data_IF_317052468308
#
_entry.id   IF_317052468308
#
_cell.length_a   1.000
_cell.length_b   1.000
_cell.length_c   1.000
_cell.angle_alpha   90.00
_cell.angle_beta   90.00
_cell.angle_gamma   90.00
#
_symmetry.space_group_name_H-M   'P 1'
#
loop_
_entity.id
_entity.type
_entity.pdbx_description
1 polymer ?
#
# COMPACT_ATOMS: atom_id res chain seq x y z
N UNK A 1 25.93 12.61 -27.82
CA UNK A 1 24.96 11.45 -27.41
C UNK A 1 25.61 10.93 -26.14
N UNK A 2 24.56 10.27 -25.24
CA UNK A 2 24.45 9.98 -23.99
C UNK A 2 23.67 9.16 -23.79
N UNK A 3 23.82 8.00 -23.35
CA UNK A 3 23.42 6.52 -23.53
C UNK A 3 22.26 6.96 -22.36
N UNK A 4 21.16 6.44 -22.92
CA UNK A 4 19.33 6.09 -21.92
C UNK A 4 19.66 5.78 -20.69
N UNK A 5 20.67 5.11 -20.14
CA UNK A 5 20.92 4.46 -18.70
C UNK A 5 21.46 5.50 -17.57
N UNK A 6 22.30 6.60 -18.06
CA UNK A 6 22.28 7.78 -17.01
C UNK A 6 21.12 8.56 -16.30
N UNK A 7 20.41 8.77 -17.25
CA UNK A 7 18.96 9.82 -16.73
C UNK A 7 18.39 8.51 -15.90
N UNK A 8 18.32 7.70 -15.88
CA UNK A 8 17.92 6.37 -15.08
C UNK A 8 18.43 6.83 -13.76
N UNK A 9 19.52 7.38 -13.10
CA UNK A 9 20.06 7.16 -11.85
C UNK A 9 19.83 8.05 -10.77
N UNK A 10 19.69 9.48 -11.34
CA UNK A 10 19.34 10.55 -10.61
C UNK A 10 17.87 10.87 -10.18
N UNK A 11 16.81 10.24 -10.42
CA UNK A 11 15.60 10.46 -9.69
C UNK A 11 14.78 9.81 -8.60
N UNK A 12 15.82 8.75 -8.40
CA UNK A 12 15.20 7.71 -7.52
C UNK A 12 15.61 7.99 -5.76
N UNK A 13 14.44 8.17 -5.17
CA UNK A 13 15.02 7.95 -3.71
C UNK A 13 15.56 6.86 -3.46
N UNK A 14 16.74 7.01 -2.88
CA UNK A 14 17.52 6.08 -2.15
C UNK A 14 16.65 4.90 -1.14
N UNK A 15 17.38 3.66 -1.66
CA UNK A 15 16.64 2.80 -0.25
C UNK A 15 16.99 2.83 1.20
N UNK A 16 16.24 3.52 1.93
CA UNK A 16 15.79 3.66 3.49
C UNK A 16 16.93 2.48 4.10
N UNK A 17 17.89 3.04 4.80
CA UNK A 17 18.20 2.29 5.88
C UNK A 17 17.79 1.22 6.61
N UNK A 18 18.38 0.09 6.78
CA UNK A 18 17.88 -1.08 7.64
C UNK A 18 17.88 -0.82 8.90
N UNK A 19 16.73 -1.47 9.23
CA UNK A 19 16.23 -1.35 10.70
C UNK A 19 16.74 -2.57 11.59
N UNK A 20 17.74 -3.20 12.06
CA UNK A 20 17.97 -4.41 12.58
C UNK A 20 17.44 -4.42 14.19
N UNK A 21 16.86 -5.90 14.16
CA UNK A 21 16.38 -6.20 15.51
C UNK A 21 15.36 -6.43 16.16
N UNK A 22 14.76 -7.65 16.09
CA UNK A 22 14.13 -8.11 17.67
C UNK A 22 14.42 -9.77 17.63
N UNK A 23 14.70 -10.65 19.02
CA UNK A 23 15.11 -11.95 18.95
C UNK A 23 13.78 -12.46 19.56
N UNK A 24 13.64 -13.98 19.83
CA UNK A 24 13.10 -15.12 19.81
C UNK A 24 13.01 -15.15 21.47
N UNK A 25 11.55 -15.68 22.02
CA UNK A 25 11.55 -16.68 22.95
C UNK A 25 10.26 -16.74 23.69
N UNK A 26 9.96 -18.01 23.90
CA UNK A 26 9.49 -18.21 25.17
C UNK A 26 8.16 -19.09 25.39
N UNK A 27 7.86 -20.55 25.32
CA UNK A 27 6.31 -21.44 25.85
C UNK A 27 6.25 -20.72 27.00
N UNK A 28 5.45 -20.90 27.72
CA UNK A 28 4.09 -22.39 28.20
C UNK A 28 3.37 -21.60 28.70
N UNK A 29 1.81 -22.70 29.19
CA UNK A 29 1.10 -22.80 30.40
C UNK A 29 -0.05 -23.04 30.16
N UNK A 30 -0.66 -23.77 31.04
CA UNK A 30 -2.28 -25.00 30.80
C UNK A 30 -3.46 -24.08 31.62
N UNK A 31 -4.33 -24.77 30.53
CA UNK A 31 -5.80 -25.20 31.41
C UNK A 31 -6.56 -24.22 32.07
N UNK A 32 -8.06 -23.85 31.65
CA UNK A 32 -8.76 -24.03 32.87
C UNK A 32 -10.22 -23.70 32.04
N UNK A 33 -11.27 -25.49 32.08
CA UNK A 33 -12.49 -25.28 31.96
C UNK A 33 -13.95 -24.77 32.92
N UNK A 34 -14.66 -24.35 32.57
CA UNK A 34 -15.68 -23.78 33.49
C UNK A 34 -16.92 -23.14 32.08
N UNK A 35 -18.13 -23.70 32.69
CA UNK A 35 -19.21 -23.76 31.77
C UNK A 35 -20.23 -22.72 31.83
N UNK A 36 -21.43 -22.95 30.84
CA UNK A 36 -22.60 -22.46 30.95
C UNK A 36 -22.99 -20.88 30.27
N UNK A 37 -23.81 -20.84 29.64
CA UNK A 37 -25.32 -20.20 29.37
C UNK A 37 -25.57 -18.58 29.62
N UNK A 38 -25.80 -18.28 28.09
CA UNK A 38 -26.15 -17.43 28.37
C UNK A 38 -26.17 -16.14 26.92
N UNK A 39 -25.98 -16.86 25.81
CA UNK A 39 -25.78 -15.86 24.56
C UNK A 39 -27.01 -15.67 23.96
N UNK A 40 -27.30 -14.42 24.06
CA UNK A 40 -28.13 -13.59 23.10
C UNK A 40 -27.07 -13.45 22.06
N UNK A 41 -27.11 -13.87 21.20
CA UNK A 41 -25.80 -13.44 19.98
C UNK A 41 -26.50 -12.26 19.46
N UNK A 42 -26.31 -11.09 20.13
CA UNK A 42 -25.84 -9.63 19.26
C UNK A 42 -24.77 -9.89 19.06
N UNK A 43 -25.43 -9.83 17.68
CA UNK A 43 -25.25 -9.15 16.52
C UNK A 43 -23.93 -7.90 16.65
N UNK A 44 -22.41 -8.03 17.15
CA UNK A 44 -21.80 -6.61 17.14
C UNK A 44 -20.62 -7.47 16.22
N UNK A 45 -20.38 -7.62 14.98
CA UNK A 45 -19.58 -7.23 14.94
C UNK A 45 -18.67 -5.69 15.24
N UNK A 46 -17.28 -5.93 16.17
CA UNK A 46 -17.24 -5.21 16.48
C UNK A 46 -16.31 -4.31 15.41
N UNK A 47 -16.58 -3.44 15.25
CA UNK A 47 -16.08 -2.57 14.49
C UNK A 47 -14.89 -2.19 15.03
N UNK A 48 -13.36 -2.86 14.18
CA UNK A 48 -12.22 -2.60 14.96
C UNK A 48 -11.75 -1.27 15.05
N UNK A 49 -11.53 -0.40 15.31
CA UNK A 49 -10.45 0.55 15.79
C UNK A 49 -10.13 1.08 14.93
N UNK A 50 -10.48 2.16 13.85
CA UNK A 50 -9.66 2.18 12.53
C UNK A 50 -8.74 3.64 12.58
N UNK A 51 -8.45 3.54 11.29
CA UNK A 51 -7.78 5.10 11.10
C UNK A 51 -7.19 5.10 10.10
N UNK A 52 -7.47 6.73 10.14
CA UNK A 52 -7.42 7.56 8.64
C UNK A 52 -5.45 7.84 8.57
N UNK A 53 -4.79 7.79 7.26
CA UNK A 53 -3.72 7.81 7.52
C UNK A 53 -3.40 9.12 6.34
N UNK A 54 -2.51 9.76 6.20
CA UNK A 54 -2.26 11.27 5.05
C UNK A 54 -1.17 10.75 4.68
N UNK A 55 -0.73 11.56 3.47
CA UNK A 55 0.77 11.79 3.27
C UNK A 55 0.62 12.81 2.12
N UNK A 56 1.87 13.39 1.70
CA UNK A 56 1.63 14.30 0.79
C UNK A 56 3.28 14.49 0.42
N UNK A 57 3.22 14.39 -0.97
CA UNK A 57 4.76 14.68 -1.57
C UNK A 57 4.64 15.62 -2.57
N UNK A 58 5.64 16.63 -3.16
CA UNK A 58 5.91 17.46 -4.55
C UNK A 58 6.83 16.21 -5.72
N UNK A 59 6.65 16.44 -6.87
CA UNK A 59 7.52 15.98 -7.74
C UNK A 59 8.02 17.23 -8.59
N UNK A 60 9.17 17.10 -9.07
CA UNK A 60 9.17 17.84 -9.87
C UNK A 60 9.39 17.27 -11.96
N UNK A 61 7.82 16.83 -11.81
CA UNK A 61 7.37 16.22 -12.65
C UNK A 61 6.18 16.45 -13.15
N UNK A 62 5.06 16.00 -14.51
CA UNK A 62 4.19 16.58 -14.74
C UNK A 62 3.21 16.05 -13.75
N UNK A 63 1.99 16.43 -13.53
CA UNK A 63 0.33 15.32 -12.39
C UNK A 63 0.24 14.32 -13.53
N UNK A 64 0.50 14.52 -15.46
CA UNK A 64 0.12 13.34 -15.56
C UNK A 64 1.05 12.08 -15.88
N UNK A 65 2.68 12.32 -15.29
CA UNK A 65 3.65 11.42 -15.44
C UNK A 65 3.89 10.82 -14.41
N UNK A 66 2.66 11.20 -13.40
CA UNK A 66 2.93 10.94 -11.79
C UNK A 66 1.62 10.24 -11.11
N UNK A 67 0.49 10.30 -12.76
CA UNK A 67 -0.44 9.79 -12.30
C UNK A 67 -0.46 8.65 -12.78
N UNK A 68 0.54 8.53 -13.74
CA UNK A 68 0.56 7.30 -15.14
C UNK A 68 1.57 6.38 -14.48
N UNK A 69 2.51 6.43 -13.17
CA UNK A 69 2.97 5.48 -13.09
C UNK A 69 2.26 4.75 -11.51
N UNK A 70 0.80 4.96 -11.09
CA UNK A 70 0.21 4.51 -10.54
C UNK A 70 -0.61 3.62 -11.24
N UNK A 71 -0.58 3.43 -12.89
CA UNK A 71 -1.11 2.67 -13.66
C UNK A 71 -0.45 1.76 -14.58
N UNK A 72 0.85 2.21 -14.54
CA UNK A 72 1.77 1.26 -15.31
C UNK A 72 2.08 0.52 -14.38
N UNK A 73 2.23 -1.31 -14.91
CA UNK A 73 2.74 -2.27 -14.47
C UNK A 73 4.42 -1.87 -14.29
N UNK A 74 5.11 -1.47 -15.56
CA UNK A 74 6.41 -1.37 -15.17
C UNK A 74 7.21 -0.58 -14.23
N UNK A 75 6.65 0.76 -14.02
CA UNK A 75 6.72 1.79 -13.14
C UNK A 75 6.30 1.67 -11.95
N UNK A 76 5.06 0.91 -11.72
CA UNK A 76 4.20 0.10 -10.62
C UNK A 76 5.42 -0.39 -9.77
N UNK A 77 6.05 -1.40 -9.95
CA UNK A 77 6.55 -2.53 -9.66
C UNK A 77 7.88 -1.89 -8.89
N UNK A 78 8.20 -0.78 -9.57
CA UNK A 78 9.51 -0.84 -9.22
C UNK A 78 9.58 0.41 -7.44
N UNK A 79 7.95 0.77 -6.74
CA UNK A 79 7.85 1.37 -5.87
C UNK A 79 6.90 1.34 -5.19
N UNK A 80 5.64 0.62 -5.96
CA UNK A 80 4.34 0.68 -5.51
C UNK A 80 4.21 -0.96 -4.34
N UNK A 81 4.46 -0.86 -3.11
CA UNK A 81 4.94 -1.75 -1.99
C UNK A 81 5.75 -3.01 -2.53
N UNK A 82 7.29 -2.50 -3.16
CA UNK A 82 8.20 -2.96 -3.43
C UNK A 82 9.51 -2.39 -2.39
N UNK A 83 9.69 -3.29 -1.96
CA UNK A 83 11.19 -2.78 -1.16
C UNK A 83 12.48 -3.16 -1.61
N UNK A 84 13.70 -2.71 -1.29
CA UNK A 84 14.73 -3.12 -1.57
C UNK A 84 15.31 -4.84 -0.68
N UNK A 85 14.30 -4.78 -0.25
CA UNK A 85 14.47 -6.29 0.73
C UNK A 85 13.57 -7.34 0.45
N UNK A 86 12.10 -6.67 -0.28
CA UNK A 86 11.36 -7.58 -0.74
C UNK A 86 10.83 -6.92 -2.43
N UNK A 87 11.35 -7.11 -3.43
CA UNK A 87 10.90 -6.72 -4.68
C UNK A 87 9.73 -7.39 -5.35
N UNK A 88 9.05 -6.94 -5.61
CA UNK A 88 7.46 -7.56 -6.19
C UNK A 88 8.11 -8.48 -7.47
N UNK A 89 7.63 -10.04 -6.93
CA UNK A 89 7.49 -11.29 -7.73
C UNK A 89 6.53 -11.56 -8.73
N UNK A 90 5.52 -10.76 -8.29
CA UNK A 90 3.95 -10.72 -9.22
C UNK A 90 3.14 -9.38 -9.22
N UNK A 91 3.08 -8.96 -10.77
CA UNK A 91 2.41 -7.56 -11.00
C UNK A 91 1.50 -8.12 -11.69
N UNK A 92 0.01 -7.24 -11.51
CA UNK A 92 -1.05 -7.61 -12.23
C UNK A 92 -2.23 -6.40 -12.21
N UNK A 93 -2.07 -5.58 -13.49
CA UNK A 93 -3.00 -4.19 -13.34
C UNK A 93 -3.71 -4.10 -14.52
N UNK A 94 -5.32 -4.04 -14.08
CA UNK A 94 -6.72 -4.05 -15.04
C UNK A 94 -6.48 -2.14 -14.86
N UNK A 95 -5.96 -1.43 -15.73
CA UNK A 95 -6.14 0.13 -15.73
C UNK A 95 -7.49 0.64 -15.76
N UNK A 96 -8.18 0.19 -15.64
CA UNK A 96 -9.79 0.72 -15.46
C UNK A 96 -10.49 0.69 -15.01
N UNK A 97 -11.85 1.68 -14.58
CA UNK A 97 -12.45 1.58 -13.14
C UNK A 97 -13.60 0.48 -13.69
N UNK A 98 -13.23 -0.03 -12.12
CA UNK A 98 -13.62 -1.75 -11.76
C UNK A 98 -12.73 -2.84 -11.87
N UNK A 99 -11.97 -2.25 -12.48
CA UNK A 99 -10.60 -3.15 -13.09
C UNK A 99 -10.08 -3.62 -11.52
N UNK A 100 -8.94 -4.47 -11.93
CA UNK A 100 -8.24 -4.94 -10.23
C UNK A 100 -7.11 -4.82 -10.70
N UNK A 101 -6.11 -4.80 -9.41
CA UNK A 101 -4.84 -4.99 -9.38
C UNK A 101 -4.22 -6.31 -8.31
N UNK A 102 -3.26 -7.04 -8.27
CA UNK A 102 -2.47 -8.17 -7.51
C UNK A 102 -0.95 -7.66 -8.26
N UNK A 103 -0.39 -7.29 -6.36
CA UNK A 103 0.67 -7.72 -6.16
C UNK A 103 1.20 -8.26 -5.09
N UNK A 104 2.14 -9.34 -5.25
CA UNK A 104 2.74 -10.19 -4.20
C UNK A 104 4.41 -9.68 -4.08
N UNK A 105 4.57 -9.70 -2.98
CA UNK A 105 6.33 -9.27 -2.34
C UNK A 105 6.90 -10.61 -2.38
N UNK A 106 7.00 -11.65 -2.69
CA UNK A 106 7.59 -12.67 -2.40
C UNK A 106 6.88 -14.23 -3.52
N UNK A 107 7.75 -14.79 -3.69
CA UNK A 107 7.42 -15.77 -5.15
C UNK A 107 6.56 -17.12 -4.30
N UNK A 108 7.15 -17.50 -3.31
CA UNK A 108 7.08 -18.60 -2.22
C UNK A 108 5.13 -17.94 -1.45
N UNK A 109 4.52 -18.17 -1.95
CA UNK A 109 2.83 -18.05 -1.75
C UNK A 109 2.28 -18.43 -0.19
N UNK A 110 3.01 -19.12 -0.01
CA UNK A 110 3.07 -19.35 1.11
C UNK A 110 3.03 -18.37 2.71
N UNK A 111 4.13 -17.72 2.41
CA UNK A 111 4.78 -16.59 3.25
C UNK A 111 4.50 -15.47 2.59
N UNK A 112 4.50 -15.04 1.42
CA UNK A 112 4.60 -13.32 0.44
C UNK A 112 3.35 -12.90 0.92
N UNK A 113 3.21 -11.70 1.05
CA UNK A 113 2.27 -10.58 1.09
C UNK A 113 1.64 -10.20 -0.07
N UNK A 114 -0.24 -10.30 -0.05
CA UNK A 114 -0.58 -10.10 -1.50
C UNK A 114 -1.49 -9.16 -1.36
N UNK A 115 -1.05 -8.15 -2.11
CA UNK A 115 -2.12 -6.15 -1.81
C UNK A 115 -2.90 -6.56 -3.13
N UNK A 116 -4.07 -7.05 -3.07
CA UNK A 116 -5.06 -7.13 -4.34
C UNK A 116 -6.35 -5.44 -3.88
N UNK A 117 -6.96 -5.13 -4.96
CA UNK A 117 -7.47 -3.95 -5.23
C UNK A 117 -8.27 -4.01 -6.22
N UNK A 118 -9.52 -3.27 -6.34
CA UNK A 118 -10.49 -2.69 -7.56
C UNK A 118 -9.80 -1.08 -7.64
N UNK A 119 -9.71 -0.65 -8.54
CA UNK A 119 -10.01 0.71 -9.21
C UNK A 119 -11.57 1.64 -9.14
N UNK A 120 -11.67 1.95 -8.54
CA UNK A 120 -13.14 2.91 -8.04
C UNK A 120 -13.57 4.08 -8.91
N UNK A 121 -12.29 4.75 -9.03
CA UNK A 121 -12.51 5.94 -10.12
C UNK A 121 -11.21 6.55 -10.45
N UNK A 122 -11.29 6.30 -11.65
CA UNK A 122 -9.68 7.15 -12.41
C UNK A 122 -10.06 8.05 -13.07
N UNK A 123 -9.59 9.41 -12.89
CA UNK A 123 -9.46 10.46 -13.43
C UNK A 123 -8.51 11.24 -13.41
N UNK A 124 -7.71 10.67 -15.02
CA UNK A 124 -6.37 11.40 -15.45
C UNK A 124 -6.54 12.68 -15.50
N UNK A 125 -5.32 13.78 -14.84
CA UNK A 125 -4.38 13.19 -14.57
C UNK A 125 -4.48 13.47 -12.83
N UNK A 126 -5.58 14.00 -12.86
CA UNK A 126 -6.19 14.49 -11.12
C UNK A 126 -6.55 13.83 -10.20
N UNK A 127 -7.06 12.51 -10.44
CA UNK A 127 -7.28 11.37 -8.95
C UNK A 127 -7.70 10.15 -9.47
N UNK A 128 -7.20 9.50 -8.64
CA UNK A 128 -7.42 8.22 -8.91
C UNK A 128 -7.86 7.28 -7.37
N UNK A 129 -8.79 6.75 -7.13
CA UNK A 129 -9.21 5.49 -6.24
C UNK A 129 -9.49 4.41 -6.44
N UNK A 130 -8.86 3.83 -5.34
CA UNK A 130 -9.03 2.22 -5.22
C UNK A 130 -8.93 1.42 -3.74
N UNK A 131 -9.67 0.88 -3.66
CA UNK A 131 -9.55 -0.56 -2.86
C UNK A 131 -8.27 -1.17 -2.15
N UNK A 132 -7.96 -1.22 -1.21
CA UNK A 132 -6.76 -2.01 -1.10
C UNK A 132 -6.81 -3.45 0.26
N UNK A 133 -6.81 -4.10 -0.03
CA UNK A 133 -6.63 -5.51 0.90
C UNK A 133 -5.51 -5.99 1.01
N UNK A 134 -4.70 -6.22 2.08
CA UNK A 134 -3.49 -6.87 2.21
C UNK A 134 -3.62 -8.03 3.05
N UNK A 135 -3.47 -9.33 2.50
CA UNK A 135 -3.10 -10.52 2.87
C UNK A 135 -4.68 -11.42 2.74
N UNK A 136 -5.81 -11.05 2.10
CA UNK A 136 -7.19 -10.81 2.31
C UNK A 136 -8.01 -10.52 3.86
N UNK A 137 -6.78 -9.59 4.30
CA UNK A 137 -7.74 -8.98 5.55
C UNK A 137 -9.15 -7.46 4.73
N UNK A 138 -9.35 -6.70 5.80
CA UNK A 138 -10.52 -5.63 5.88
C UNK A 138 -9.77 -5.04 4.61
N UNK A 139 -10.71 -4.91 3.88
CA UNK A 139 -10.62 -3.74 2.54
C UNK A 139 -10.81 -2.60 3.25
N UNK A 140 -9.76 -1.98 2.97
CA UNK A 140 -9.05 0.01 3.27
C UNK A 140 -9.60 0.73 1.55
N UNK A 141 -9.92 1.90 1.70
CA UNK A 141 -9.89 2.55 0.27
C UNK A 141 -8.84 4.03 0.23
N UNK A 142 -8.31 3.97 -0.19
CA UNK A 142 -7.06 4.78 -0.86
C UNK A 142 -7.60 5.79 -1.66
N UNK A 143 -7.44 6.95 -1.62
CA UNK A 143 -7.28 7.72 -2.38
C UNK A 143 -6.27 9.13 -3.38
N UNK A 144 -6.14 9.40 -4.15
CA UNK A 144 -4.35 9.75 -4.63
C UNK A 144 -4.94 10.96 -5.41
N UNK A 145 -4.72 12.36 -5.04
CA UNK A 145 -5.01 13.35 -5.38
C UNK A 145 -3.87 14.39 -5.96
N UNK A 146 -3.75 14.82 -7.26
CA UNK A 146 -2.73 15.34 -7.89
C UNK A 146 -2.77 16.58 -8.29
N UNK A 147 -2.09 17.67 -7.94
CA UNK A 147 -2.89 18.96 -8.40
C UNK A 147 -1.57 19.69 -8.50
N UNK A 148 -1.48 20.11 -9.89
CA UNK A 148 -0.34 20.79 -10.60
C UNK A 148 -0.07 22.19 -9.70
N UNK A 149 1.36 22.34 -9.75
CA UNK A 149 2.39 23.62 -8.96
C UNK A 149 2.75 24.29 -10.22
N UNK A 150 3.28 25.58 -9.90
CA UNK A 150 4.06 25.96 -11.00
C UNK A 150 4.78 25.82 -11.32
N UNK A 151 5.60 24.35 -10.46
CA UNK A 151 6.80 23.65 -10.93
C UNK A 151 6.21 22.29 -10.60
N UNK A 152 6.10 21.32 -11.48
CA UNK A 152 5.73 20.62 -11.31
C UNK A 152 4.14 19.74 -10.40
N UNK A 153 4.24 19.03 -9.87
CA UNK A 153 3.11 18.76 -8.94
C UNK A 153 3.25 18.11 -7.51
N UNK A 154 2.13 18.68 -7.34
CA UNK A 154 1.74 17.53 -5.32
C UNK A 154 0.76 16.70 -5.64
N UNK A 155 1.39 15.40 -5.08
CA UNK A 155 0.30 14.11 -4.65
C UNK A 155 0.01 14.34 -3.29
N UNK A 156 -1.54 14.24 -3.11
CA UNK A 156 -2.06 14.07 -2.14
C UNK A 156 -2.46 12.47 -1.68
N UNK A 157 -2.31 11.97 -0.68
CA UNK A 157 -2.55 10.12 -0.53
C UNK A 157 -3.70 10.09 0.66
N UNK A 158 -4.76 9.59 0.77
CA UNK A 158 -5.19 9.33 1.69
C UNK A 158 -5.80 8.31 1.69
N UNK A 159 -5.57 7.45 2.95
CA UNK A 159 -5.97 6.12 3.36
C UNK A 159 -6.89 5.76 4.75
N UNK A 160 -7.80 5.58 4.21
CA UNK A 160 -9.35 5.20 5.05
C UNK A 160 -9.76 4.01 5.56
N UNK A 161 -9.91 3.72 6.47
CA UNK A 161 -10.54 2.39 7.48
C UNK A 161 -9.37 1.85 7.24
N UNK A 162 -8.19 2.08 7.88
CA UNK A 162 -7.04 1.42 7.89
C UNK A 162 -7.29 0.76 9.97
N UNK A 163 -6.86 -1.03 9.80
CA UNK A 163 -7.00 -1.37 10.93
C UNK A 163 -6.10 -0.59 12.11
N UNK A 164 -6.27 -0.28 13.48
CA UNK A 164 -5.25 0.54 13.93
C UNK A 164 -3.61 -0.31 14.15
N UNK A 165 -4.07 -1.64 14.25
CA UNK A 165 -2.70 -2.47 14.00
C UNK A 165 -2.16 -2.67 12.81
N UNK A 166 -2.54 -2.16 11.57
CA UNK A 166 -1.77 -1.92 10.47
C UNK A 166 -1.55 -0.54 9.98
N UNK A 167 -1.81 1.01 11.52
CA UNK A 167 -1.83 1.77 10.64
C UNK A 167 -0.23 2.53 10.15
N UNK A 168 0.88 1.93 11.62
CA UNK A 168 1.85 2.51 11.54
C UNK A 168 2.51 1.98 10.35
N UNK A 169 2.75 0.57 9.55
CA UNK A 169 3.55 -0.10 8.77
C UNK A 169 2.83 0.75 7.84
N UNK A 170 1.80 0.93 7.24
CA UNK A 170 1.23 1.50 5.92
C UNK A 170 1.72 2.56 5.92
N UNK A 171 1.49 3.70 7.04
CA UNK A 171 1.81 4.85 6.91
C UNK A 171 3.46 5.48 6.52
N UNK A 172 4.22 4.31 6.93
CA UNK A 172 6.10 4.30 6.67
C UNK A 172 5.88 4.16 5.18
N UNK A 173 5.47 3.55 4.95
CA UNK A 173 5.31 2.92 2.76
C UNK A 173 4.74 4.06 2.37
N UNK A 174 3.70 4.98 2.67
CA UNK A 174 2.87 5.87 2.51
C UNK A 174 4.21 7.20 2.36
N UNK A 175 4.50 7.42 3.21
CA UNK A 175 5.29 8.98 3.45
C UNK A 175 6.92 8.22 2.58
N UNK A 176 7.19 6.92 1.80
CA UNK A 176 8.58 6.85 1.46
C UNK A 176 7.82 6.82 -0.57
N UNK A 177 6.53 7.17 -0.58
CA UNK A 177 6.27 7.55 -2.20
C UNK A 177 6.85 8.57 -2.76
#
# INVERSE_FOLDING_TARGET
MKTDSEARSEWYPSPQRTFDGFNDGGLIGTSAVADAAGSRRRSQAEKQPCRTLRAARRYAASPARVFDAWLDPAVARQWLFATASHPLAYIEIDARVKGSFCFVDRQDAVDGTRYTGEYLEITPPQRLVFTLSVAKHVETRVTVVIAPLAKGCRLTLLHENVPRDHAGPMHGRWTGI
#
